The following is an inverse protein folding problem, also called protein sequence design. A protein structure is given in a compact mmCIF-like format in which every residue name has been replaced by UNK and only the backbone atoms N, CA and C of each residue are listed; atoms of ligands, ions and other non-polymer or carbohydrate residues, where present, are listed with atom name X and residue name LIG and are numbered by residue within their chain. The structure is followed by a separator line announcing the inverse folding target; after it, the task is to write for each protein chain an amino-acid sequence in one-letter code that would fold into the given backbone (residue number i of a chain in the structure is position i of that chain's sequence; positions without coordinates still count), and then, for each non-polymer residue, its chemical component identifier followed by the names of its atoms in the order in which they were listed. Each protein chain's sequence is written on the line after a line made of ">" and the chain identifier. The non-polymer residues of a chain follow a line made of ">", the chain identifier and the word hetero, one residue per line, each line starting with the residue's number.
data_IF_923801082481
#
_entry.id   IF_923801082481
#
_cell.length_a   1.000
_cell.length_b   1.000
_cell.length_c   1.000
_cell.angle_alpha   90.00
_cell.angle_beta   90.00
_cell.angle_gamma   90.00
#
_symmetry.space_group_name_H-M   'P 1'
#
loop_
_entity.id
_entity.type
_entity.pdbx_description
1 polymer ?
#
# COMPACT_ATOMS: atom_id res chain seq x y z
N UNK A 1 -25.92 -7.56 3.65
CA UNK A 1 -25.19 -7.81 2.75
C UNK A 1 -23.93 -7.32 2.77
N UNK A 2 -22.43 -7.70 3.13
CA UNK A 2 -21.39 -7.10 2.57
C UNK A 2 -20.92 -6.91 1.40
N UNK A 3 -20.31 -6.25 0.64
CA UNK A 3 -20.18 -6.53 -0.63
C UNK A 3 -18.43 -6.87 -0.68
N UNK A 4 -17.77 -7.87 -0.92
CA UNK A 4 -16.57 -8.16 -0.67
C UNK A 4 -15.90 -7.52 -1.71
N UNK A 5 -15.04 -6.68 -1.05
CA UNK A 5 -14.05 -5.79 -2.34
C UNK A 5 -12.73 -6.76 -2.69
N UNK A 6 -13.06 -7.23 -3.66
CA UNK A 6 -12.53 -8.11 -4.19
C UNK A 6 -10.61 -7.19 -4.66
N UNK A 7 -9.98 -7.12 -4.02
CA UNK A 7 -8.59 -6.04 -3.82
C UNK A 7 -7.86 -7.19 -4.99
N UNK A 8 -7.78 -6.55 -6.47
CA UNK A 8 -6.57 -7.17 -7.14
C UNK A 8 -5.46 -6.89 -7.13
N UNK A 9 -4.75 -6.82 -6.10
CA UNK A 9 -3.35 -7.02 -5.79
C UNK A 9 -1.91 -7.86 -7.04
N UNK A 10 -0.78 -7.25 -7.23
CA UNK A 10 0.04 -8.55 -8.10
C UNK A 10 -0.13 -9.47 -6.98
N UNK A 11 0.16 -10.90 -7.61
CA UNK A 11 0.56 -12.11 -7.52
C UNK A 11 1.37 -12.11 -6.22
N UNK A 12 2.39 -10.86 -6.24
CA UNK A 12 3.52 -11.30 -5.02
C UNK A 12 2.75 -10.48 -3.60
N UNK A 13 1.92 -9.88 -3.85
CA UNK A 13 0.81 -9.59 -2.49
C UNK A 13 0.22 -11.06 -1.97
N UNK A 14 0.71 -11.64 -1.37
CA UNK A 14 0.65 -12.92 -0.49
C UNK A 14 -0.74 -12.58 0.33
N UNK A 15 -0.93 -11.46 0.44
CA UNK A 15 -2.43 -11.19 1.37
C UNK A 15 -2.81 -9.74 1.36
N UNK A 16 -3.49 -9.87 0.31
CA UNK A 16 -4.28 -8.63 -0.19
C UNK A 16 -5.06 -7.98 1.09
N UNK A 17 -5.75 -8.63 1.72
CA UNK A 17 -6.83 -7.67 2.94
C UNK A 17 -5.69 -7.01 4.00
N UNK A 18 -4.41 -7.67 4.60
CA UNK A 18 -3.81 -7.57 5.52
C UNK A 18 -2.83 -6.24 5.02
N UNK A 19 -2.10 -6.37 3.71
CA UNK A 19 -1.47 -5.07 2.86
C UNK A 19 -2.45 -4.37 3.02
N UNK A 20 -3.46 -4.32 2.16
CA UNK A 20 -4.94 -3.09 2.34
C UNK A 20 -4.83 -2.39 4.09
N UNK A 21 -4.78 -3.36 4.58
CA UNK A 21 -5.43 -2.79 5.96
C UNK A 21 -4.02 -1.98 6.55
N UNK A 22 -2.67 -2.43 6.48
CA UNK A 22 -1.05 -2.01 6.63
C UNK A 22 -1.37 -0.85 5.79
N UNK A 23 -1.86 -0.30 4.65
CA UNK A 23 -1.48 1.14 4.14
C UNK A 23 -2.67 1.88 4.84
N UNK A 24 -4.07 1.46 4.89
CA UNK A 24 -4.84 2.35 6.11
C UNK A 24 -4.17 2.88 7.18
N UNK A 25 -3.27 1.77 7.99
CA UNK A 25 -2.58 2.28 8.95
C UNK A 25 -1.71 3.06 8.84
N UNK A 26 -1.53 3.37 8.30
CA UNK A 26 0.06 4.25 7.76
C UNK A 26 -0.47 5.68 6.57
N UNK A 27 -1.69 5.46 6.95
CA UNK A 27 -2.16 6.64 6.76
C UNK A 27 -2.75 8.00 7.42
N UNK A 28 -2.04 7.00 8.79
CA UNK A 28 -2.50 7.64 10.16
C UNK A 28 -4.16 8.23 9.92
N UNK A 29 -4.87 7.65 10.87
CA UNK A 29 -6.40 8.36 11.47
C UNK A 29 -6.50 10.06 11.65
N UNK A 30 -5.82 10.80 10.95
CA UNK A 30 -5.88 12.02 10.80
C UNK A 30 -7.14 12.24 10.86
N UNK A 31 -7.83 12.76 11.44
CA UNK A 31 -9.41 13.50 11.10
C UNK A 31 -10.29 12.37 10.94
N UNK A 32 -10.25 11.48 11.37
CA UNK A 32 -11.61 10.51 10.70
C UNK A 32 -12.24 10.11 9.81
N UNK A 33 -10.98 10.47 8.49
CA UNK A 33 -11.32 10.19 7.31
C UNK A 33 -11.27 8.81 7.19
N UNK A 34 -12.76 8.37 6.22
CA UNK A 34 -12.34 6.36 5.79
C UNK A 34 -11.75 6.84 4.82
N UNK A 35 -10.25 6.01 5.14
CA UNK A 35 -9.34 5.84 4.08
C UNK A 35 -9.86 4.07 3.46
N UNK A 36 -10.68 4.68 2.22
CA UNK A 36 -10.63 3.09 1.66
C UNK A 36 -9.34 2.65 0.48
N UNK A 37 -8.39 1.70 0.66
CA UNK A 37 -7.64 1.48 -0.34
C UNK A 37 -7.65 0.08 -0.87
N UNK A 38 -7.51 0.65 -2.30
CA UNK A 38 -7.73 -0.03 -3.30
C UNK A 38 -6.53 -0.68 -4.64
N UNK A 39 -6.30 -1.20 -5.40
CA UNK A 39 -5.18 -1.69 -6.17
C UNK A 39 -5.00 -0.51 -7.19
N UNK A 40 -5.81 0.47 -7.64
CA UNK A 40 -5.47 1.77 -7.99
C UNK A 40 -5.14 2.93 -7.48
N UNK A 41 -4.90 2.83 -6.28
CA UNK A 41 -4.10 3.69 -5.15
C UNK A 41 -2.77 3.78 -4.63
N UNK A 42 -2.32 2.04 -5.66
CA UNK A 42 -1.11 1.73 -5.27
C UNK A 42 -0.16 1.98 -6.24
N UNK A 43 1.10 2.77 -6.36
CA UNK A 43 1.90 2.73 -7.41
C UNK A 43 3.28 1.97 -6.94
N UNK A 44 2.86 0.70 -7.53
CA UNK A 44 4.05 -0.37 -7.16
C UNK A 44 5.11 0.00 -8.12
N UNK A 45 5.55 0.64 -9.42
CA UNK A 45 6.53 1.05 -10.39
C UNK A 45 7.01 2.48 -9.59
N UNK A 46 6.46 3.20 -8.72
CA UNK A 46 7.49 4.35 -8.01
C UNK A 46 7.38 4.62 -6.37
N UNK A 47 6.88 2.95 -6.29
CA UNK A 47 6.55 2.68 -4.84
C UNK A 47 6.05 3.79 -3.66
N UNK A 48 4.98 4.05 -4.44
CA UNK A 48 3.31 5.22 -3.47
C UNK A 48 2.41 4.40 -3.24
N UNK A 49 1.87 4.87 -2.20
CA UNK A 49 0.18 5.50 -2.86
C UNK A 49 -0.10 6.42 -2.41
N UNK A 50 -1.55 6.43 -2.43
CA UNK A 50 -2.48 7.42 -2.16
C UNK A 50 -3.26 7.21 -0.96
N UNK A 51 -2.72 8.03 0.06
CA UNK A 51 -4.11 8.22 1.25
C UNK A 51 -5.00 9.57 0.37
N UNK A 52 -6.84 8.77 0.45
CA UNK A 52 -7.35 9.66 0.28
C UNK A 52 -7.99 10.14 1.54
N UNK A 53 -7.93 11.18 1.98
CA UNK A 53 -9.22 11.76 2.72
C UNK A 53 -10.03 13.06 1.99
N UNK A 54 -11.06 13.30 2.91
CA UNK A 54 -12.30 14.10 2.63
C UNK A 54 -12.22 15.33 1.83
N UNK A 55 -10.80 15.93 1.89
CA UNK A 55 -10.36 17.46 1.21
C UNK A 55 -8.87 17.37 0.72
N UNK A 56 -8.39 16.60 0.80
CA UNK A 56 -6.87 16.16 0.32
C UNK A 56 -6.24 14.67 0.11
N UNK A 57 -5.68 14.47 -1.23
CA UNK A 57 -4.51 13.34 -1.53
C UNK A 57 -3.44 13.53 -1.15
N UNK A 58 -3.23 12.89 -0.27
CA UNK A 58 -1.78 12.80 0.19
C UNK A 58 -1.06 11.34 -0.67
N UNK A 59 0.32 11.73 -1.34
CA UNK A 59 1.09 10.51 -1.53
C UNK A 59 1.98 9.99 -0.76
N UNK A 60 2.09 9.04 0.31
CA UNK A 60 3.23 7.87 0.70
C UNK A 60 3.64 6.95 0.24
N UNK A 61 4.63 6.84 0.84
CA UNK A 61 5.94 5.83 0.12
C UNK A 61 5.49 4.68 0.39
N UNK A 62 5.21 3.50 -0.18
CA UNK A 62 5.00 1.99 0.51
C UNK A 62 6.07 1.49 1.63
N UNK A 63 5.71 0.38 2.30
CA UNK A 63 6.35 -0.14 3.29
C UNK A 63 7.69 -0.74 2.33
N UNK A 64 8.87 -0.47 3.17
CA UNK A 64 10.21 -0.80 2.77
C UNK A 64 10.20 -2.64 2.51
N UNK A 65 9.40 -3.22 3.24
CA UNK A 65 9.61 -4.30 2.66
C UNK A 65 8.56 -4.40 1.43
N UNK A 66 7.79 -3.66 0.44
CA UNK A 66 6.93 -4.46 -0.20
C UNK A 66 7.63 -4.36 -1.54
N UNK A 67 8.04 -5.63 -2.27
CA UNK A 67 8.46 -5.12 -3.59
C UNK A 67 7.67 -3.93 -4.58
N UNK A 68 8.31 -3.34 -5.08
CA UNK A 68 7.73 -2.38 -5.48
C UNK A 68 9.77 -1.60 -6.55
N UNK A 69 9.12 -0.72 -7.43
CA UNK A 69 10.45 -0.23 -8.32
C UNK A 69 9.92 -0.11 -10.04
N UNK A 70 10.54 0.36 -10.76
CA UNK A 70 10.44 0.37 -12.31
C UNK A 70 10.33 -0.72 -12.73
N UNK A 71 10.95 -1.92 -12.48
CA UNK A 71 11.24 -2.94 -12.97
C UNK A 71 10.68 -4.48 -12.24
N UNK A 72 9.63 -3.74 -11.30
CA UNK A 72 8.77 -4.81 -10.15
C UNK A 72 10.01 -5.56 -9.75
N UNK A 73 11.32 -5.13 -8.99
CA UNK A 73 12.27 -5.59 -8.34
C UNK A 73 11.49 -6.15 -6.87
N UNK A 74 11.29 -7.64 -7.65
CA UNK A 74 11.40 -8.53 -6.13
C UNK A 74 12.53 -8.71 -5.04
N UNK A 75 12.85 -7.64 -5.19
CA UNK A 75 14.02 -7.76 -4.50
C UNK A 75 13.95 -7.53 -2.64
N UNK A 76 13.32 -8.68 -2.02
CA UNK A 76 13.63 -8.76 -0.69
C UNK A 76 14.96 -8.99 -0.79
N UNK A 77 16.11 -8.40 -1.29
CA UNK A 77 17.89 -9.04 -0.66
C UNK A 77 18.30 -7.46 -0.66
N UNK A 78 17.81 -6.84 -0.18
CA UNK A 78 18.59 -5.85 1.26
C UNK A 78 18.41 -5.51 2.43
N UNK A 79 17.68 -6.92 2.80
CA UNK A 79 17.82 -6.67 4.48
C UNK A 79 19.24 -7.34 4.77
N UNK A 80 20.24 -6.80 4.77
CA UNK A 80 21.33 -7.09 5.23
C UNK A 80 22.08 -5.65 5.54
N UNK A 81 21.83 -5.60 7.32
CA UNK A 81 23.06 -4.77 7.69
C UNK A 81 23.25 -3.62 7.66
N UNK A 82 23.14 -3.26 8.21
CA UNK A 82 23.34 -2.03 8.99
C UNK A 82 23.33 -2.03 10.51
N UNK A 83 23.50 -2.83 11.33
CA UNK A 83 23.97 -2.65 12.61
C UNK A 83 25.08 -1.24 12.46
#
# INVERSE_FOLDING_TARGET
>A
SGTSVKLNFPKFIKNPLRFADDLINLCERENGAYVAITEKLVDFKNCTFICKYTHVNVTKRLPENTPCGPNNQTDVQNLKENV
#
